data_IF_795208582506
#
_entry.id   IF_795208582506
#
_cell.length_a   1.000
_cell.length_b   1.000
_cell.length_c   1.000
_cell.angle_alpha   90.00
_cell.angle_beta   90.00
_cell.angle_gamma   90.00
#
_symmetry.space_group_name_H-M   'P 1'
#
loop_
_entity.id
_entity.type
_entity.pdbx_description
1 polymer ?
#
# COMPACT_ATOMS: atom_id res chain seq x y z
N UNK A 1 5.36 2.74 7.28
CA UNK A 1 4.83 1.34 6.35
C UNK A 1 3.81 1.89 6.08
N UNK A 2 3.93 1.71 4.77
CA UNK A 2 2.59 2.49 3.58
C UNK A 2 3.59 1.58 2.32
N UNK A 3 2.90 0.83 1.55
CA UNK A 3 3.75 0.20 0.22
C UNK A 3 3.01 1.24 -0.89
N UNK A 4 4.00 1.75 -1.29
CA UNK A 4 3.66 1.89 -2.65
C UNK A 4 4.26 1.85 -4.11
N UNK A 5 3.78 1.05 -4.49
CA UNK A 5 4.07 0.06 -5.83
C UNK A 5 3.72 1.36 -7.00
N UNK A 6 4.22 2.01 -8.04
CA UNK A 6 3.57 2.92 -8.64
C UNK A 6 3.02 2.30 -10.04
N UNK A 7 1.85 2.23 -9.79
CA UNK A 7 0.42 1.58 -10.86
C UNK A 7 -0.75 2.73 -10.80
N UNK A 8 -1.30 2.92 -11.88
CA UNK A 8 -2.00 3.91 -11.96
C UNK A 8 -3.86 3.98 -11.24
N UNK A 9 -4.10 5.21 -10.28
CA UNK A 9 -5.24 5.26 -10.27
C UNK A 9 -6.27 4.68 -9.79
N UNK A 10 -7.22 4.82 -8.57
CA UNK A 10 -7.78 6.42 -8.53
C UNK A 10 -8.23 6.50 -6.21
N UNK A 11 -7.74 7.35 -5.72
CA UNK A 11 -8.36 7.32 -4.41
C UNK A 11 -9.86 7.32 -3.90
N UNK A 12 -9.84 6.88 -3.08
CA UNK A 12 -11.25 7.54 -2.25
C UNK A 12 -12.01 5.97 -1.25
N UNK A 13 -11.73 4.95 -0.78
CA UNK A 13 -12.49 3.91 -0.01
C UNK A 13 -13.09 4.19 0.95
N UNK A 14 -13.64 5.45 1.85
CA UNK A 14 -14.09 5.66 2.88
C UNK A 14 -15.98 5.19 2.83
N UNK A 15 -16.27 6.05 1.65
CA UNK A 15 -17.95 6.67 1.62
C UNK A 15 -18.66 5.32 0.84
N UNK A 16 -17.90 4.15 0.56
CA UNK A 16 -18.75 2.95 -0.29
C UNK A 16 -18.74 2.26 0.75
N UNK A 17 -18.41 2.28 2.49
CA UNK A 17 -19.09 1.21 3.58
C UNK A 17 -20.32 1.36 4.05
N UNK A 18 -20.19 2.83 4.35
CA UNK A 18 -21.61 3.56 4.58
C UNK A 18 -22.92 2.87 3.82
N UNK A 19 -22.92 2.72 2.48
CA UNK A 19 -23.30 2.69 1.33
C UNK A 19 -23.46 1.07 0.84
N UNK A 20 -23.19 -0.08 1.63
CA UNK A 20 -22.95 -1.07 1.42
C UNK A 20 -22.69 -1.92 2.66
N UNK A 21 -23.44 -1.79 3.89
CA UNK A 21 -23.22 -2.09 5.10
C UNK A 21 -22.89 -3.67 5.62
N UNK A 22 -23.19 -4.37 5.04
CA UNK A 22 -23.40 -6.12 4.83
C UNK A 22 -22.00 -6.57 4.31
N UNK A 23 -21.32 -5.93 3.33
CA UNK A 23 -19.74 -6.24 3.51
C UNK A 23 -18.67 -6.40 4.38
N UNK A 24 -17.70 -7.25 4.85
CA UNK A 24 -16.75 -7.02 5.84
C UNK A 24 -15.31 -6.15 4.98
N UNK A 25 -14.96 -5.72 6.05
CA UNK A 25 -14.33 -4.59 5.35
C UNK A 25 -13.22 -5.05 5.35
N UNK A 26 -12.46 -6.31 5.08
CA UNK A 26 -11.85 -7.67 4.43
C UNK A 26 -12.12 -7.77 3.01
N UNK A 27 -13.47 -7.97 2.74
CA UNK A 27 -14.08 -8.27 1.57
C UNK A 27 -13.97 -7.02 0.65
N UNK A 28 -14.50 -5.79 1.22
CA UNK A 28 -14.52 -4.66 0.23
C UNK A 28 -12.88 -4.19 0.04
N UNK A 29 -11.86 -4.32 1.10
CA UNK A 29 -10.31 -4.30 0.30
C UNK A 29 -9.58 -4.88 -0.31
N UNK A 30 -10.32 -6.33 -0.77
CA UNK A 30 -9.67 -7.39 -1.93
C UNK A 30 -10.30 -6.36 -2.89
N UNK A 31 -12.04 -6.29 -2.72
CA UNK A 31 -13.10 -6.27 -3.92
C UNK A 31 -12.21 -4.83 -4.79
N UNK A 32 -11.87 -3.86 -3.95
CA UNK A 32 -10.74 -2.46 -4.24
C UNK A 32 -9.89 -2.93 -4.60
N UNK A 33 -8.66 -3.75 -4.36
CA UNK A 33 -7.43 -4.48 -4.96
C UNK A 33 -7.60 -4.88 -6.17
N UNK A 34 -8.48 -5.99 -6.42
CA UNK A 34 -8.84 -6.30 -7.61
C UNK A 34 -9.31 -5.14 -8.75
N UNK A 35 -9.84 -4.29 -8.35
CA UNK A 35 -10.39 -2.94 -9.45
C UNK A 35 -9.35 -2.33 -9.57
N UNK A 36 -8.25 -2.10 -8.23
CA UNK A 36 -7.07 -1.21 -8.75
C UNK A 36 -6.06 -2.04 -9.78
N UNK A 37 -6.26 -3.18 -9.50
CA UNK A 37 -5.56 -3.89 -10.48
C UNK A 37 -5.91 -3.99 -11.90
N UNK A 38 -7.85 -4.16 -12.08
CA UNK A 38 -7.97 -3.85 -13.29
C UNK A 38 -7.91 -2.81 -14.00
N UNK A 39 -8.53 -1.57 -13.29
CA UNK A 39 -7.48 0.14 -13.63
C UNK A 39 -6.35 0.01 -14.20
N UNK A 40 -5.32 -0.62 -13.19
CA UNK A 40 -3.80 -0.42 -13.85
C UNK A 40 -3.81 -0.97 -15.17
N UNK A 41 -4.12 -1.97 -15.29
CA UNK A 41 -4.09 -2.91 -16.45
C UNK A 41 -5.11 -2.31 -17.73
N UNK A 42 -6.09 -1.74 -17.30
CA UNK A 42 -6.63 -0.58 -18.66
C UNK A 42 -5.89 0.69 -18.57
N UNK A 43 -4.93 1.25 -18.11
CA UNK A 43 -4.04 2.67 -18.61
C UNK A 43 -3.14 2.18 -19.28
N UNK A 44 -2.60 3.70 -20.00
CA UNK A 44 -1.37 3.68 -20.81
C UNK A 44 -0.67 4.41 -20.01
N UNK A 45 0.81 4.55 -19.47
CA UNK A 45 1.71 5.34 -18.91
C UNK A 45 2.34 5.07 -18.10
N UNK A 46 2.74 6.11 -17.33
CA UNK A 46 3.18 5.95 -15.50
C UNK A 46 2.19 5.80 -14.81
N UNK A 47 2.30 5.66 -13.33
CA UNK A 47 1.89 4.59 -12.68
C UNK A 47 1.94 4.92 -11.22
N UNK A 48 1.01 5.17 -10.59
CA UNK A 48 0.95 4.86 -8.72
C UNK A 48 -0.45 4.08 -7.93
N UNK A 49 -0.05 3.00 -7.76
CA UNK A 49 -0.96 2.23 -6.27
C UNK A 49 -0.49 2.31 -5.41
N UNK A 50 -1.01 2.57 -3.85
CA UNK A 50 -0.75 3.12 -2.74
C UNK A 50 -2.16 1.94 -1.98
N UNK A 51 -1.01 0.71 -1.18
CA UNK A 51 -1.84 0.17 -0.25
C UNK A 51 -1.03 -0.33 0.96
N UNK A 52 -1.65 -0.92 1.64
CA UNK A 52 -0.75 -1.43 2.85
C UNK A 52 -0.36 -3.06 2.49
N UNK A 53 0.68 -3.91 1.81
CA UNK A 53 0.70 -5.31 1.59
C UNK A 53 1.51 -5.58 2.26
N UNK A 54 1.09 -6.03 3.23
CA UNK A 54 2.11 -6.75 4.38
C UNK A 54 2.43 -8.30 3.10
N UNK A 55 3.82 -8.65 2.97
CA UNK A 55 4.32 -9.21 2.54
C UNK A 55 3.88 -10.55 2.36
N UNK A 56 4.03 -11.21 3.82
CA UNK A 56 4.02 -12.47 4.08
C UNK A 56 2.19 -12.67 4.00
N UNK A 57 1.49 -12.03 3.77
CA UNK A 57 0.54 -12.22 3.20
C UNK A 57 -0.25 -12.08 1.62
N UNK A 58 0.31 -10.74 0.99
CA UNK A 58 0.09 -10.29 0.09
C UNK A 58 0.60 -10.66 -1.49
N UNK A 59 2.04 -10.73 -0.92
CA UNK A 59 2.70 -10.78 -2.48
C UNK A 59 2.86 -12.04 -3.47
N UNK A 60 1.74 -13.05 -3.26
CA UNK A 60 1.56 -13.60 -4.27
C UNK A 60 0.09 -12.83 -5.16
N UNK A 61 -0.18 -12.06 -4.71
CA UNK A 61 -1.54 -11.52 -5.08
C UNK A 61 -1.02 -10.12 -6.06
N UNK A 62 -0.18 -9.56 -5.36
CA UNK A 62 0.68 -8.79 -6.08
C UNK A 62 0.91 -8.95 -6.89
N UNK A 63 1.74 -10.12 -7.44
CA UNK A 63 2.39 -10.69 -8.23
C UNK A 63 1.33 -10.98 -9.29
N UNK A 64 0.29 -11.58 -9.02
CA UNK A 64 -0.59 -11.71 -9.75
C UNK A 64 -1.09 -10.59 -10.80
N UNK A 65 -1.52 -9.35 -9.50
CA UNK A 65 -1.82 -8.33 -10.38
C UNK A 65 -0.73 -7.40 -11.54
N UNK A 66 0.82 -7.72 -11.17
CA UNK A 66 1.41 -7.61 -11.89
C UNK A 66 1.67 -8.16 -13.73
N UNK A 67 1.77 -9.52 -12.81
CA UNK A 67 1.31 -10.35 -14.23
C UNK A 67 0.20 -9.77 -15.53
N UNK A 68 -1.00 -9.34 -14.61
CA UNK A 68 -1.83 -8.81 -15.35
C UNK A 68 -1.81 -7.29 -15.98
N UNK A 69 -0.98 -6.96 -15.10
CA UNK A 69 -0.39 -5.08 -15.83
C UNK A 69 0.50 -5.81 -16.56
N UNK A 70 1.18 -6.73 -17.23
CA UNK A 70 2.37 -6.89 -17.88
C UNK A 70 3.55 -5.43 -17.87
N UNK A 71 3.90 -4.79 -16.89
CA UNK A 71 4.60 -3.40 -16.82
C UNK A 71 6.02 -4.14 -17.03
N UNK A 72 6.48 -2.66 -18.68
CA UNK A 72 8.03 -3.09 -18.80
C UNK A 72 8.71 -2.54 -17.62
N UNK A 73 8.31 -2.11 -16.67
CA UNK A 73 9.48 -1.81 -15.03
C UNK A 73 8.10 -1.39 -14.08
N UNK A 74 8.62 -1.94 -12.67
CA UNK A 74 8.06 -1.96 -11.79
C UNK A 74 9.23 -1.40 -10.49
N UNK A 75 8.80 -0.23 -9.99
CA UNK A 75 9.14 0.19 -8.87
C UNK A 75 8.23 0.29 -7.68
N UNK A 76 9.18 -0.08 -6.32
CA UNK A 76 8.54 -0.23 -4.85
C UNK A 76 9.16 0.81 -4.45
N UNK A 77 8.38 2.15 -4.01
CA UNK A 77 8.51 2.87 -2.73
C UNK A 77 8.04 2.34 -1.10
N UNK A 78 8.80 2.48 -0.69
CA UNK A 78 8.56 1.61 0.69
C UNK A 78 8.74 2.61 1.84
N UNK A 79 7.63 3.31 2.29
CA UNK A 79 7.47 4.53 3.28
C UNK A 79 7.70 3.55 4.44
N UNK A 80 9.34 3.83 4.89
CA UNK A 80 9.79 3.37 5.95
C UNK A 80 9.96 4.54 7.52
N UNK A 81 9.61 3.89 8.76
CA UNK A 81 9.75 4.77 9.91
C UNK A 81 9.87 3.53 11.04
N UNK A 82 10.45 4.09 11.98
CA UNK A 82 10.81 3.02 13.62
C UNK A 82 9.21 2.67 13.99
N UNK A 83 9.09 1.33 14.42
CA UNK A 83 7.81 0.61 15.08
C UNK A 83 6.84 1.49 15.51
N UNK A 84 7.74 2.07 16.68
CA UNK A 84 7.03 2.43 17.71
C UNK A 84 6.28 4.03 17.11
N UNK A 85 6.75 4.39 16.08
CA UNK A 85 6.63 6.17 15.51
C UNK A 85 5.32 5.44 14.96
N UNK A 86 5.24 4.39 14.14
CA UNK A 86 4.14 3.68 13.06
C UNK A 86 3.29 3.59 14.07
N UNK A 87 3.05 2.72 15.15
CA UNK A 87 2.06 1.94 16.29
C UNK A 87 1.07 3.37 16.89
N UNK A 88 2.13 5.16 17.51
CA UNK A 88 1.52 5.85 18.20
C UNK A 88 0.68 6.40 16.12
N UNK A 89 1.53 6.80 15.57
CA UNK A 89 0.45 7.46 14.14
C UNK A 89 -0.42 6.69 14.04
N UNK A 90 -0.75 5.30 14.23
CA UNK A 90 -1.85 3.96 13.85
C UNK A 90 -3.21 4.68 14.65
N UNK A 91 -2.12 4.24 15.80
CA UNK A 91 -3.76 4.61 17.42
C UNK A 91 -4.17 5.67 17.50
N UNK A 92 -3.39 6.99 16.69
CA UNK A 92 -4.51 8.21 16.96
C UNK A 92 -4.68 8.44 15.23
N UNK A 93 -5.43 7.64 14.38
CA UNK A 93 -6.17 7.26 13.38
C UNK A 93 -7.41 7.63 13.68
N UNK A 94 -8.06 8.35 13.27
CA UNK A 94 -9.74 8.88 13.13
C UNK A 94 -10.33 8.65 11.87
N UNK A 95 -11.15 7.44 11.37
CA UNK A 95 -11.25 6.77 10.38
C UNK A 95 -12.58 5.59 10.54
N UNK A 96 -13.47 5.59 9.28
CA UNK A 96 -14.17 5.11 9.56
C UNK A 96 -14.08 3.41 10.19
N UNK A 97 -15.57 2.59 11.07
CA UNK A 97 -14.91 1.70 12.29
C UNK A 97 -14.94 0.26 11.21
N UNK A 98 -15.32 0.01 9.90
CA UNK A 98 -14.90 -1.01 8.68
C UNK A 98 -13.15 -1.02 8.96
N UNK A 99 -12.01 -0.07 9.26
CA UNK A 99 -10.76 -0.69 9.37
C UNK A 99 -10.60 -1.11 10.61
N UNK A 100 -11.23 -1.03 11.16
CA UNK A 100 -10.93 -2.26 12.91
C UNK A 100 -9.31 -1.75 13.14
N UNK A 101 -9.06 -0.75 13.67
CA UNK A 101 -8.05 -0.40 13.91
C UNK A 101 -7.57 -1.12 15.44
N UNK A 102 -8.66 -0.72 15.82
CA UNK A 102 -8.29 -1.31 17.29
C UNK A 102 -8.28 -2.60 17.71
N UNK A 103 -8.63 -3.43 16.93
CA UNK A 103 -8.61 -4.81 16.71
C UNK A 103 -7.47 -5.40 16.15
N UNK A 104 -7.05 -4.65 15.00
CA UNK A 104 -5.69 -4.46 14.47
C UNK A 104 -4.40 -4.46 15.30
N UNK A 105 -4.72 -3.43 16.18
CA UNK A 105 -3.45 -2.41 17.14
C UNK A 105 -3.21 -4.07 18.09
N UNK A 106 -4.29 -4.70 18.54
CA UNK A 106 -4.24 -6.07 18.94
C UNK A 106 -3.66 -7.51 18.92
N UNK A 107 -3.97 -7.49 17.36
CA UNK A 107 -3.84 -8.73 16.90
C UNK A 107 -3.13 -8.96 16.13
N UNK A 108 -3.00 -7.84 15.32
CA UNK A 108 -2.03 -8.07 13.87
C UNK A 108 -1.00 -7.35 14.32
N UNK A 109 -0.91 -6.39 14.82
CA UNK A 109 0.13 -5.45 15.34
C UNK A 109 1.52 -6.47 15.63
N UNK A 110 1.76 -7.18 16.41
CA UNK A 110 2.52 -7.92 16.95
C UNK A 110 3.34 -8.46 15.90
N UNK A 111 2.84 -8.78 14.49
CA UNK A 111 3.49 -9.53 13.56
C UNK A 111 4.00 -8.54 12.60
N UNK A 112 2.96 -7.39 12.15
CA UNK A 112 3.55 -6.76 11.21
C UNK A 112 4.68 -5.79 12.09
N UNK A 113 5.33 -5.76 12.82
CA UNK A 113 6.29 -5.24 14.04
C UNK A 113 7.55 -6.02 13.80
N UNK A 114 7.29 -7.55 13.73
CA UNK A 114 8.67 -8.41 13.24
C UNK A 114 8.54 -8.63 12.03
N UNK A 115 7.80 -8.57 11.10
CA UNK A 115 7.83 -9.30 9.60
C UNK A 115 7.43 -8.13 8.51
N UNK A 116 7.62 -7.50 8.97
CA UNK A 116 7.48 -6.20 7.59
C UNK A 116 8.43 -5.44 6.63
N UNK A 117 8.32 -6.02 5.68
CA UNK A 117 9.39 -6.15 4.94
C UNK A 117 9.35 -5.17 3.47
N UNK A 118 9.73 -4.53 2.70
CA UNK A 118 9.39 -4.90 1.41
C UNK A 118 9.32 -5.75 0.18
N UNK A 119 7.97 -5.71 -0.13
CA UNK A 119 7.40 -6.75 -0.87
C UNK A 119 9.24 -7.65 -2.21
N UNK A 120 9.64 -6.72 -2.71
CA UNK A 120 10.38 -7.53 -3.28
C UNK A 120 10.53 -7.31 -4.72
N UNK A 121 9.20 -6.87 -5.20
CA UNK A 121 9.21 -7.00 -6.62
C UNK A 121 9.42 -5.86 -7.78
N UNK A 122 10.57 -5.11 -7.29
CA UNK A 122 11.68 -4.80 -8.27
C UNK A 122 12.51 -4.02 -7.70
N UNK A 123 13.29 -2.80 -7.88
CA UNK A 123 13.79 -1.73 -7.13
C UNK A 123 13.34 -1.19 -6.27
N UNK A 124 13.66 -1.48 -4.87
CA UNK A 124 13.32 -0.94 -3.86
C UNK A 124 13.56 0.62 -3.40
N UNK A 125 12.95 1.62 -3.63
CA UNK A 125 13.17 3.41 -2.96
C UNK A 125 13.02 3.35 -1.67
N UNK A 126 13.69 3.02 -0.45
CA UNK A 126 13.35 3.19 0.61
C UNK A 126 13.08 4.88 0.91
N UNK A 127 11.99 5.27 1.70
CA UNK A 127 11.37 7.01 2.26
C UNK A 127 11.64 6.87 3.16
N UNK A 128 12.37 7.34 4.42
CA UNK A 128 12.13 7.52 5.78
C UNK A 128 10.99 8.79 5.85
N UNK A 129 9.77 8.29 6.55
CA UNK A 129 9.02 8.85 7.02
C UNK A 129 8.88 9.20 8.25
N UNK A 130 9.77 9.23 9.06
CA UNK A 130 9.98 9.39 10.51
C UNK A 130 10.32 11.15 10.70
N UNK A 131 10.58 11.80 9.48
CA UNK A 131 10.84 13.50 9.57
C UNK A 131 10.12 14.03 8.30
N UNK A 132 9.96 14.91 7.94
CA UNK A 132 9.34 15.52 6.51
C UNK A 132 9.86 15.17 5.51
N UNK A 133 9.42 14.17 4.49
CA UNK A 133 10.02 13.55 3.19
C UNK A 133 10.47 14.89 2.11
N UNK A 134 11.39 15.15 1.76
CA UNK A 134 11.64 15.86 0.44
C UNK A 134 10.82 15.29 -0.79
N UNK A 135 10.23 15.27 -1.31
CA UNK A 135 9.18 15.07 -2.54
C UNK A 135 10.44 14.95 -3.92
N UNK A 136 10.89 15.97 -4.08
CA UNK A 136 11.76 16.06 -5.11
C UNK A 136 12.99 15.15 -5.09
N UNK A 137 13.42 14.76 -4.12
CA UNK A 137 14.26 13.96 -4.01
C UNK A 137 14.01 12.52 -3.56
N UNK A 138 12.67 11.92 -3.54
CA UNK A 138 12.20 10.35 -3.66
C UNK A 138 11.97 11.11 -4.74
N UNK A 139 11.72 11.96 -6.06
CA UNK A 139 11.03 12.24 -7.34
C UNK A 139 12.14 11.47 -7.90
N UNK A 140 13.22 12.03 -7.50
CA UNK A 140 15.20 11.51 -8.36
C UNK A 140 15.43 10.20 -8.44
N UNK A 141 14.88 9.53 -6.98
CA UNK A 141 15.23 8.35 -6.70
C UNK A 141 14.28 7.49 -7.41
N UNK A 142 12.96 7.58 -7.85
CA UNK A 142 12.37 6.92 -8.21
C UNK A 142 13.00 6.67 -9.74
N UNK A 143 13.27 8.34 -10.55
CA UNK A 143 13.42 8.22 -11.70
C UNK A 143 14.96 7.48 -11.90
N UNK A 144 15.61 7.33 -10.88
CA UNK A 144 17.13 6.88 -11.61
C UNK A 144 16.58 5.22 -11.41
N UNK A 145 15.33 4.93 -10.41
CA UNK A 145 15.75 3.03 -10.23
C UNK A 145 14.60 2.96 -11.61
N UNK A 146 14.35 3.74 -12.85
CA UNK A 146 13.46 3.33 -13.69
C UNK A 146 14.43 2.78 -14.66
N UNK A 147 16.10 2.89 -14.78
CA UNK A 147 17.14 3.14 -15.53
C UNK A 147 17.64 1.73 -15.72
#
# INVERSE_FOLDING_TARGET
>A
MVDLILINGLPGSGKMADVVPAVPGSALGMAASDMMWNLAAAMSGTVILETWWFRPRDLPFVEAGLRRCDPTSVIEAWCDVPPHVAKSRYGARHRHRIHDDQGKLADAWPRWETEAEPLGVGPVVRVDTSTPVNLADVSKQIANARR
#
